data_IF_228825982972
#
_entry.id   IF_228825982972
#
_cell.length_a   1.000
_cell.length_b   1.000
_cell.length_c   1.000
_cell.angle_alpha   90.00
_cell.angle_beta   90.00
_cell.angle_gamma   90.00
#
_symmetry.space_group_name_H-M   'P 1'
#
loop_
_entity.id
_entity.type
_entity.pdbx_description
1 polymer ?
#
# COMPACT_ATOMS: atom_id res chain seq x y z
N UNK A 1 26.95 -6.01 -19.79
CA UNK A 1 26.24 -6.06 -18.77
C UNK A 1 26.60 -7.77 -17.94
N UNK A 2 26.98 -7.54 -16.90
CA UNK A 2 26.74 -8.92 -16.34
C UNK A 2 25.89 -9.43 -16.10
N UNK A 3 25.91 -11.13 -16.58
CA UNK A 3 24.21 -11.73 -16.23
C UNK A 3 24.13 -11.60 -15.31
N UNK A 4 22.45 -11.28 -14.55
CA UNK A 4 22.14 -12.20 -13.35
C UNK A 4 22.52 -13.33 -12.58
N UNK A 5 22.59 -13.41 -11.50
CA UNK A 5 23.29 -14.58 -11.01
C UNK A 5 22.00 -15.76 -9.89
N UNK A 6 21.48 -16.61 -10.63
CA UNK A 6 20.76 -16.90 -9.60
C UNK A 6 20.78 -17.77 -8.66
N UNK A 7 19.44 -17.97 -7.68
CA UNK A 7 20.01 -17.93 -6.76
C UNK A 7 18.64 -18.81 -6.13
N UNK A 8 18.81 -20.80 -5.37
CA UNK A 8 17.70 -21.03 -5.05
C UNK A 8 16.36 -20.29 -3.54
N UNK A 9 15.60 -20.14 -4.29
CA UNK A 9 14.11 -19.45 -3.31
C UNK A 9 14.23 -20.35 -1.91
N UNK A 10 15.53 -20.19 -1.33
CA UNK A 10 15.31 -20.66 0.37
C UNK A 10 14.14 -20.30 1.01
N UNK A 11 13.25 -19.20 1.09
CA UNK A 11 12.40 -18.25 1.77
C UNK A 11 11.07 -19.13 1.13
N UNK A 12 11.17 -19.90 0.03
CA UNK A 12 9.16 -21.07 0.41
C UNK A 12 9.33 -21.85 1.09
N UNK A 13 7.84 -21.80 2.16
CA UNK A 13 8.00 -22.33 3.02
C UNK A 13 6.45 -23.33 2.23
N UNK A 14 6.42 -24.33 2.04
CA UNK A 14 5.04 -25.54 1.89
C UNK A 14 4.55 -25.43 2.88
N UNK A 15 3.24 -25.31 3.19
CA UNK A 15 2.48 -25.27 4.67
C UNK A 15 0.85 -27.04 3.59
N UNK A 16 0.79 -27.72 4.83
CA UNK A 16 -0.54 -29.01 4.49
C UNK A 16 -1.38 -27.79 4.22
N UNK A 17 -2.16 -28.94 3.01
CA UNK A 17 -3.66 -27.73 2.50
C UNK A 17 -4.32 -27.67 3.55
N UNK A 18 -5.02 -28.46 4.35
CA UNK A 18 -5.89 -28.09 4.89
C UNK A 18 -5.02 -26.46 5.92
N UNK A 19 -3.99 -26.32 6.37
CA UNK A 19 -3.22 -24.96 6.77
C UNK A 19 -3.61 -24.01 5.92
N UNK A 20 -3.30 -24.41 4.59
CA UNK A 20 -3.47 -23.25 3.58
C UNK A 20 -5.04 -22.82 3.30
N UNK A 21 -5.87 -23.93 3.47
CA UNK A 21 -7.12 -23.39 3.29
C UNK A 21 -7.73 -22.51 4.25
N UNK A 22 -7.34 -22.88 5.44
CA UNK A 22 -7.30 -21.98 7.09
C UNK A 22 -6.88 -20.85 6.84
N UNK A 23 -5.29 -20.55 6.25
CA UNK A 23 -5.22 -18.68 6.05
C UNK A 23 -5.41 -18.18 5.09
N UNK A 24 -6.02 -18.61 4.13
CA UNK A 24 -6.92 -18.37 2.89
C UNK A 24 -8.18 -17.59 3.15
N UNK A 25 -8.63 -18.89 3.95
CA UNK A 25 -10.38 -18.39 4.48
C UNK A 25 -10.45 -17.03 5.60
N UNK A 26 -9.10 -17.01 6.76
CA UNK A 26 -9.09 -16.00 7.26
C UNK A 26 -8.54 -14.83 6.48
N UNK A 27 -7.76 -14.73 5.81
CA UNK A 27 -7.23 -13.80 5.22
C UNK A 27 -8.56 -13.12 4.40
N UNK A 28 -9.09 -13.64 3.80
CA UNK A 28 -9.93 -13.34 2.88
C UNK A 28 -11.28 -12.75 3.46
N UNK A 29 -11.87 -13.12 4.68
CA UNK A 29 -12.85 -12.25 5.91
C UNK A 29 -12.00 -10.96 6.46
N UNK A 30 -10.65 -11.04 6.88
CA UNK A 30 -9.99 -10.05 6.97
C UNK A 30 -10.06 -8.84 6.09
N UNK A 31 -9.46 -9.07 4.46
CA UNK A 31 -9.68 -8.10 3.46
C UNK A 31 -11.39 -7.81 3.22
N UNK A 32 -12.12 -8.79 3.99
CA UNK A 32 -13.42 -8.69 3.47
C UNK A 32 -14.39 -7.45 4.35
N UNK A 33 -13.49 -7.24 5.86
CA UNK A 33 -13.86 -5.71 6.41
C UNK A 33 -13.71 -4.54 5.90
N UNK A 34 -12.56 -4.44 5.03
CA UNK A 34 -12.17 -3.14 4.40
C UNK A 34 -13.30 -2.57 3.54
N UNK A 35 -13.16 -0.95 3.93
CA UNK A 35 -14.24 -0.45 3.61
C UNK A 35 -13.79 1.01 2.81
N UNK A 36 -14.23 1.54 1.87
CA UNK A 36 -13.51 3.02 1.55
C UNK A 36 -14.17 3.93 2.98
N UNK A 37 -13.46 4.31 3.08
CA UNK A 37 -13.93 5.62 4.44
C UNK A 37 -13.32 7.17 3.62
N UNK A 38 -14.30 7.68 4.09
CA UNK A 38 -14.33 9.39 3.39
C UNK A 38 -14.18 10.75 4.68
N UNK A 39 -15.08 9.64 5.96
CA UNK A 39 -14.16 10.37 7.02
C UNK A 39 -13.35 10.13 8.27
N UNK A 40 -12.47 10.72 8.73
CA UNK A 40 -11.35 10.63 9.30
C UNK A 40 -11.05 11.30 10.52
N UNK A 41 -10.55 10.65 11.47
CA UNK A 41 -10.04 11.25 12.82
C UNK A 41 -8.63 11.84 12.69
N UNK A 42 -9.04 13.38 13.59
CA UNK A 42 -7.64 13.62 13.61
C UNK A 42 -6.24 13.27 14.24
N UNK A 43 -6.97 12.12 15.43
CA UNK A 43 -6.17 11.34 15.78
C UNK A 43 -4.43 10.96 14.76
N UNK A 44 -3.45 11.14 15.53
CA UNK A 44 -2.05 11.02 15.29
C UNK A 44 -2.06 9.20 15.20
N UNK A 45 -1.47 8.61 13.91
CA UNK A 45 -0.94 7.33 13.45
C UNK A 45 0.74 7.30 13.68
N UNK A 46 1.14 6.44 14.87
CA UNK A 46 2.83 6.57 14.66
C UNK A 46 3.55 6.11 13.62
N UNK A 47 4.51 7.07 13.17
CA UNK A 47 5.44 7.25 11.53
C UNK A 47 5.48 5.54 10.98
N UNK A 48 6.25 4.47 12.15
CA UNK A 48 6.81 3.39 11.79
C UNK A 48 5.22 2.51 10.77
N UNK A 49 3.69 2.70 11.51
CA UNK A 49 3.07 1.91 10.87
C UNK A 49 2.75 2.30 9.51
N UNK A 50 2.77 3.86 9.22
CA UNK A 50 2.66 3.85 8.11
C UNK A 50 4.13 3.46 7.08
N UNK A 51 5.17 3.47 7.30
CA UNK A 51 6.30 2.86 7.18
C UNK A 51 6.39 1.30 6.50
N UNK A 52 5.76 0.93 7.57
CA UNK A 52 5.75 -0.65 7.61
C UNK A 52 4.51 -1.34 6.01
N UNK A 53 3.57 -0.03 6.25
CA UNK A 53 2.58 -0.17 4.95
C UNK A 53 3.05 -0.47 3.81
N UNK A 54 3.75 1.08 3.67
CA UNK A 54 4.62 1.51 2.46
C UNK A 54 5.64 0.64 1.84
N UNK A 55 6.42 -0.14 2.49
CA UNK A 55 7.69 -1.71 2.63
C UNK A 55 6.64 -2.69 2.24
N UNK A 56 5.77 -3.17 2.98
CA UNK A 56 4.67 -3.87 2.12
C UNK A 56 3.73 -3.75 0.63
N UNK A 57 3.92 -2.58 0.41
CA UNK A 57 3.24 -1.64 -0.63
C UNK A 57 4.65 -1.74 -1.84
N UNK A 58 5.96 -1.92 -1.22
CA UNK A 58 7.06 -1.80 -2.35
C UNK A 58 7.13 -3.61 -2.42
N UNK A 59 6.79 -4.18 -1.90
CA UNK A 59 6.80 -5.37 -2.40
C UNK A 59 6.21 -5.92 -3.91
N UNK A 60 5.53 -5.16 -4.18
CA UNK A 60 4.77 -5.70 -5.21
C UNK A 60 5.81 -6.12 -6.85
N UNK A 61 5.62 -6.71 -7.57
CA UNK A 61 6.10 -7.10 -8.53
C UNK A 61 6.44 -5.86 -9.60
N UNK A 62 7.25 -5.40 -9.86
CA UNK A 62 7.34 -4.38 -11.24
C UNK A 62 7.96 -4.82 -12.96
N UNK A 63 7.56 -4.55 -13.75
CA UNK A 63 8.24 -5.20 -15.44
C UNK A 63 9.76 -4.38 -14.86
N UNK A 64 10.57 -5.45 -15.53
CA UNK A 64 12.16 -5.40 -15.37
C UNK A 64 12.70 -5.15 -14.19
N UNK A 65 11.48 -5.20 -12.77
CA UNK A 65 11.99 -4.74 -11.91
C UNK A 65 12.69 -3.35 -11.38
N UNK A 66 11.56 -2.62 -12.46
CA UNK A 66 11.88 -1.11 -12.35
C UNK A 66 11.41 -0.30 -10.98
N UNK A 67 10.74 -0.73 -10.53
CA UNK A 67 10.39 -0.59 -9.04
C UNK A 67 9.39 0.64 -9.07
N UNK A 68 8.41 1.43 -10.48
CA UNK A 68 8.28 2.50 -10.77
C UNK A 68 7.49 3.47 -9.60
N UNK A 69 7.28 3.24 -8.52
CA UNK A 69 6.78 3.68 -7.42
C UNK A 69 7.58 4.82 -6.58
N UNK A 70 6.62 5.87 -6.21
CA UNK A 70 7.18 6.91 -5.18
C UNK A 70 5.82 7.28 -4.56
N UNK A 71 6.58 7.29 -3.06
CA UNK A 71 5.45 7.29 -2.16
C UNK A 71 5.75 8.46 -1.70
N UNK A 72 4.58 9.79 -2.17
CA UNK A 72 5.35 10.87 -0.92
C UNK A 72 4.29 10.88 0.83
N UNK A 73 4.63 11.42 1.58
CA UNK A 73 4.28 11.07 2.82
C UNK A 73 4.01 13.00 3.40
N UNK A 74 2.84 13.23 3.46
CA UNK A 74 2.71 14.87 3.72
C UNK A 74 2.02 14.68 5.43
N UNK A 75 2.29 15.03 6.04
CA UNK A 75 1.97 15.35 7.30
C UNK A 75 1.48 16.90 8.09
N UNK A 76 2.30 17.98 6.88
CA UNK A 76 2.29 18.86 7.34
C UNK A 76 0.63 19.65 7.37
N UNK A 77 0.45 20.20 8.26
CA UNK A 77 -1.54 20.33 7.93
C UNK A 77 -1.11 21.85 7.09
N UNK A 78 -0.15 23.19 6.50
CA UNK A 78 -0.21 23.86 5.27
C UNK A 78 -0.02 23.42 4.45
N UNK A 79 0.48 22.44 3.92
CA UNK A 79 0.92 22.07 2.53
C UNK A 79 -0.85 20.47 2.30
N UNK A 80 -0.86 20.00 3.12
CA UNK A 80 -2.28 19.51 3.25
C UNK A 80 -3.54 20.15 2.51
N UNK A 81 -3.34 21.07 3.25
CA UNK A 81 -4.67 22.63 2.97
C UNK A 81 -4.71 23.14 1.75
N UNK A 82 -3.35 22.83 1.34
CA UNK A 82 -2.33 23.62 -0.20
C UNK A 82 -3.34 22.72 -1.08
N UNK A 83 -3.03 21.06 -0.89
CA UNK A 83 -3.34 20.32 -1.71
C UNK A 83 -4.69 20.21 -1.70
N UNK A 84 -5.60 20.12 -0.43
CA UNK A 84 -7.24 20.18 -0.60
C UNK A 84 -7.73 21.45 -1.49
N UNK A 85 -7.39 22.51 -1.40
CA UNK A 85 -7.72 23.56 -1.95
C UNK A 85 -7.68 23.56 -3.41
N UNK A 86 -6.43 23.36 -4.14
CA UNK A 86 -6.10 22.82 -5.68
C UNK A 86 -7.27 21.62 -6.05
N UNK A 87 -7.21 20.46 -5.36
CA UNK A 87 -7.83 19.45 -5.51
C UNK A 87 -9.70 19.76 -5.89
N UNK A 88 -10.05 20.40 -4.62
CA UNK A 88 -11.29 21.30 -4.57
C UNK A 88 -11.78 22.01 -5.81
N UNK A 89 -10.84 22.92 -6.31
CA UNK A 89 -10.82 23.30 -6.98
C UNK A 89 -11.19 23.06 -8.69
N UNK A 90 -10.42 21.98 -8.92
CA UNK A 90 -10.20 21.25 -10.02
C UNK A 90 -11.70 20.22 -10.29
N UNK A 91 -12.11 20.11 -9.12
CA UNK A 91 -13.23 19.22 -8.85
C UNK A 91 -14.63 19.70 -9.65
N UNK A 92 -13.99 21.10 -9.01
CA UNK A 92 -15.74 21.89 -9.01
C UNK A 92 -15.99 22.34 -11.00
N UNK A 93 -14.88 22.77 -11.24
CA UNK A 93 -14.28 23.15 -12.74
C UNK A 93 -14.08 21.89 -13.79
N UNK A 94 -14.48 20.57 -13.62
CA UNK A 94 -14.53 19.57 -14.16
C UNK A 94 -16.32 19.01 -14.01
N UNK A 95 -16.77 19.23 -13.05
CA UNK A 95 -17.89 18.56 -12.77
C UNK A 95 -19.29 19.62 -12.19
N UNK A 96 -19.09 21.12 -12.28
CA UNK A 96 -20.21 21.92 -12.25
C UNK A 96 -20.01 22.76 -13.09
#
# INVERSE_FOLDING_TARGET
MTPPKFIPLASYHEYPVEEMRRRAIAFREEIQCRRTVRYFSNRPVPREIIEDCLLAAGSAPSGANLQPWHFVVVSDPTLKRQIREAAEKQEIATFV
#
